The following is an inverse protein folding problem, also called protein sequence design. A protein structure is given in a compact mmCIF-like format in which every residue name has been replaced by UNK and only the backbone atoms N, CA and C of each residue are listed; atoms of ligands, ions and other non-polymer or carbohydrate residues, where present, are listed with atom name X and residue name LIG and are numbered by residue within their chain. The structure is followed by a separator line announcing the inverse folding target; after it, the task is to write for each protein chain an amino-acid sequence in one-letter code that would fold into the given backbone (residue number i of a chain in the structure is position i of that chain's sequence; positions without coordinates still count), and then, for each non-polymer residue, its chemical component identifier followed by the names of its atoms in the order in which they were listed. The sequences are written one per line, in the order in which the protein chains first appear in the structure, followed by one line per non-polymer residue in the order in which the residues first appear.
data_IF_971121302203
#
_entry.id   IF_971121302203
#
_cell.length_a   1.000
_cell.length_b   1.000
_cell.length_c   1.000
_cell.angle_alpha   90.00
_cell.angle_beta   90.00
_cell.angle_gamma   90.00
#
_symmetry.space_group_name_H-M   'P 1'
#
loop_
_entity.id
_entity.type
_entity.pdbx_description
1 polymer ?
#
# COMPACT_ATOMS: atom_id res chain seq x y z
N UNK A 1 11.02 1.72 14.93
CA UNK A 1 9.93 1.38 13.72
C UNK A 1 9.12 1.93 13.26
N UNK A 2 8.88 3.03 12.41
CA UNK A 2 8.10 4.36 12.06
C UNK A 2 7.09 3.94 10.91
N UNK A 3 7.43 2.64 10.31
CA UNK A 3 5.80 2.55 9.64
C UNK A 3 4.76 1.83 10.05
N UNK A 4 4.62 1.78 11.51
CA UNK A 4 3.57 1.35 11.98
C UNK A 4 2.98 2.95 12.35
N UNK A 5 3.33 3.86 12.71
CA UNK A 5 2.79 5.36 12.97
C UNK A 5 2.52 5.85 11.97
N UNK A 6 3.11 6.01 10.55
CA UNK A 6 2.52 6.14 9.76
C UNK A 6 1.49 5.80 9.10
N UNK A 7 1.14 4.54 9.18
CA UNK A 7 -0.16 4.22 9.05
C UNK A 7 -0.83 4.45 9.76
N UNK A 8 -0.83 4.59 11.19
CA UNK A 8 -1.36 5.05 12.17
C UNK A 8 -1.93 6.16 11.59
N UNK A 9 -1.02 7.34 11.16
CA UNK A 9 -1.72 8.72 10.59
C UNK A 9 -2.18 8.44 9.42
N UNK A 10 -2.10 7.87 8.80
CA UNK A 10 -3.18 7.49 7.48
C UNK A 10 -4.20 7.39 7.94
N UNK A 11 -4.32 6.36 8.76
CA UNK A 11 -6.13 5.79 9.23
C UNK A 11 -6.74 7.05 10.32
N UNK A 12 -5.80 7.86 11.04
CA UNK A 12 -6.60 9.38 11.37
C UNK A 12 -7.13 10.35 10.51
N UNK A 13 -5.97 10.16 9.54
CA UNK A 13 -6.67 11.26 8.49
C UNK A 13 -7.72 10.69 7.31
N UNK A 14 -8.14 9.38 7.33
CA UNK A 14 -8.71 8.48 6.57
C UNK A 14 -10.10 8.75 7.05
N UNK A 15 -10.45 8.88 8.58
CA UNK A 15 -11.54 8.96 9.49
C UNK A 15 -11.99 10.48 9.92
N UNK A 16 -11.04 11.28 9.57
CA UNK A 16 -11.01 12.83 9.95
C UNK A 16 -11.86 13.44 8.87
N UNK A 17 -12.27 14.77 9.14
CA UNK A 17 -12.40 15.50 7.81
C UNK A 17 -11.34 16.45 7.40
N UNK A 18 -10.09 15.53 6.73
CA UNK A 18 -8.78 16.19 6.30
C UNK A 18 -9.72 16.68 4.66
N UNK A 19 -8.23 17.71 4.47
CA UNK A 19 -8.49 17.86 2.99
C UNK A 19 -7.50 16.42 2.36
N UNK A 20 -8.25 16.43 0.50
CA UNK A 20 -7.77 15.77 0.21
C UNK A 20 -5.76 15.61 0.21
N UNK A 21 -5.17 16.49 0.02
CA UNK A 21 -3.83 16.76 0.35
C UNK A 21 -3.12 16.31 1.47
N UNK A 22 -3.82 16.60 2.41
CA UNK A 22 -3.43 15.85 3.75
C UNK A 22 -3.48 14.72 3.88
N UNK A 23 -4.94 14.02 3.26
CA UNK A 23 -4.63 12.38 3.46
C UNK A 23 -3.55 11.87 1.98
N UNK A 24 -3.62 12.35 1.07
CA UNK A 24 -2.45 11.88 -0.15
C UNK A 24 -1.04 11.79 0.68
N UNK A 25 -0.93 13.24 1.39
CA UNK A 25 0.54 12.81 1.84
C UNK A 25 0.73 11.74 3.03
N UNK A 26 -0.28 11.77 3.67
CA UNK A 26 -0.10 10.25 4.72
C UNK A 26 0.32 8.86 3.52
N UNK A 27 -0.35 8.94 2.68
CA UNK A 27 0.03 7.89 1.84
C UNK A 27 1.25 7.36 1.00
N UNK A 28 1.83 8.99 0.81
CA UNK A 28 2.87 8.75 0.43
C UNK A 28 3.75 8.34 1.77
N UNK A 29 3.92 8.71 2.79
CA UNK A 29 4.66 8.56 3.63
C UNK A 29 4.45 7.23 3.90
N UNK A 30 3.44 6.41 4.44
CA UNK A 30 2.91 4.81 4.49
C UNK A 30 4.00 4.12 3.38
N UNK A 31 3.91 5.05 1.84
CA UNK A 31 4.78 4.65 1.06
C UNK A 31 6.48 4.28 0.93
N UNK A 32 7.13 5.59 1.66
CA UNK A 32 8.18 6.03 1.87
C UNK A 32 8.77 4.93 2.62
N UNK A 33 8.07 4.89 3.45
CA UNK A 33 8.82 3.86 4.66
C UNK A 33 8.44 2.64 4.20
N UNK A 34 7.47 1.41 4.15
CA UNK A 34 7.26 0.53 2.76
C UNK A 34 8.56 0.22 2.07
N UNK A 35 9.24 1.71 0.98
CA UNK A 35 10.22 1.11 0.40
C UNK A 35 11.47 1.32 1.57
N UNK A 36 11.56 1.78 1.97
CA UNK A 36 12.49 2.00 3.12
C UNK A 36 12.86 0.51 3.68
N UNK A 37 11.76 -0.32 4.48
CA UNK A 37 11.74 -1.20 5.23
C UNK A 37 12.40 -2.45 3.98
N UNK A 38 12.24 -2.34 2.57
CA UNK A 38 12.11 -2.85 1.65
C UNK A 38 13.47 -3.05 1.32
N UNK A 39 14.15 -1.67 1.42
CA UNK A 39 15.95 -1.57 1.55
C UNK A 39 16.64 -2.12 2.29
N UNK A 40 16.22 -2.14 3.45
CA UNK A 40 16.78 -2.47 4.72
C UNK A 40 16.74 -3.84 4.80
N UNK A 41 15.48 -4.53 4.33
CA UNK A 41 15.95 -5.98 4.17
C UNK A 41 15.93 -6.70 2.56
N UNK A 42 16.99 -6.18 2.10
CA UNK A 42 17.44 -6.27 1.07
C UNK A 42 16.62 -6.92 -0.37
N UNK A 43 15.20 -6.59 -0.20
CA UNK A 43 14.57 -6.89 -1.04
C UNK A 43 14.55 -5.75 -2.25
N UNK A 44 14.08 -5.99 -3.76
CA UNK A 44 13.63 -4.81 -4.36
C UNK A 44 11.98 -5.42 -4.40
N UNK A 45 11.62 -3.74 -4.34
CA UNK A 45 9.98 -3.80 -4.14
C UNK A 45 9.48 -3.55 -5.36
N UNK A 46 9.61 -3.55 -6.27
CA UNK A 46 9.24 -3.45 -7.75
C UNK A 46 9.24 -4.82 -8.07
N UNK A 47 10.54 -5.31 -8.31
CA UNK A 47 10.61 -6.74 -8.87
C UNK A 47 9.29 -7.84 -7.59
N UNK A 48 9.43 -7.46 -6.60
CA UNK A 48 7.98 -8.27 -5.87
C UNK A 48 6.59 -7.82 -6.28
N UNK A 49 6.67 -6.40 -6.31
CA UNK A 49 5.46 -6.15 -6.84
C UNK A 49 5.20 -6.97 -8.31
N UNK A 50 5.99 -6.70 -9.50
CA UNK A 50 5.87 -7.35 -10.92
C UNK A 50 5.46 -8.64 -10.57
N UNK A 51 6.66 -9.59 -9.83
CA UNK A 51 6.57 -10.65 -9.35
C UNK A 51 4.86 -11.24 -8.64
N UNK A 52 4.28 -10.64 -8.18
CA UNK A 52 2.42 -11.13 -7.32
C UNK A 52 2.12 -10.49 -8.37
N UNK A 53 1.58 -8.89 -9.03
CA UNK A 53 0.78 -8.56 -9.35
C UNK A 53 0.61 -7.73 -11.03
N UNK A 54 1.96 -7.94 -11.67
CA UNK A 54 2.36 -8.17 -13.20
C UNK A 54 1.62 -8.48 -13.79
N UNK A 55 0.91 -9.65 -13.69
CA UNK A 55 -0.29 -10.08 -14.52
C UNK A 55 -1.60 -9.66 -14.30
N UNK A 56 -1.90 -8.86 -13.49
CA UNK A 56 -3.04 -8.71 -12.79
C UNK A 56 -3.39 -8.99 -11.21
N UNK A 57 -4.62 -9.06 -11.14
CA UNK A 57 -4.86 -9.70 -9.58
C UNK A 57 -4.67 -11.21 -9.31
N UNK A 58 -3.96 -11.59 -8.33
CA UNK A 58 -2.93 -12.46 -8.15
C UNK A 58 -4.26 -13.88 -7.96
N UNK A 59 -5.49 -13.71 -7.89
CA UNK A 59 -7.14 -14.56 -7.65
C UNK A 59 -7.55 -14.52 -8.73
N UNK A 60 -8.04 -13.84 -9.99
CA UNK A 60 -9.07 -13.81 -10.70
C UNK A 60 -8.49 -13.20 -11.93
N UNK A 61 -6.94 -13.36 -12.12
CA UNK A 61 -6.05 -12.64 -13.17
C UNK A 61 -6.73 -11.33 -14.12
N UNK A 62 -7.55 -10.73 -13.70
CA UNK A 62 -8.07 -9.17 -14.50
C UNK A 62 -7.56 -8.04 -13.86
N UNK A 63 -7.30 -6.97 -14.61
CA UNK A 63 -7.22 -5.66 -14.60
C UNK A 63 -8.36 -4.78 -15.65
N UNK A 64 -9.29 -4.48 -14.20
CA UNK A 64 -9.40 -4.09 -12.64
C UNK A 64 -9.80 -5.57 -12.40
N UNK A 65 -9.23 -5.89 -11.39
CA UNK A 65 -9.49 -6.75 -10.30
C UNK A 65 -11.63 -7.10 -10.13
N UNK A 66 -11.49 -8.64 -10.24
CA UNK A 66 -13.13 -8.76 -10.00
C UNK A 66 -13.65 -9.36 -9.53
N UNK A 67 -12.70 -9.52 -7.59
CA UNK A 67 -12.80 -10.60 -6.61
C UNK A 67 -14.18 -9.94 -6.16
N UNK A 68 -14.34 -10.08 -5.15
CA UNK A 68 -15.36 -9.85 -3.87
C UNK A 68 -14.62 -9.23 -2.89
N UNK A 69 -14.77 -8.20 -2.43
CA UNK A 69 -14.07 -7.71 -1.11
C UNK A 69 -14.23 -8.40 0.19
N UNK A 70 -14.70 -9.60 0.06
CA UNK A 70 -14.52 -11.02 1.14
C UNK A 70 -13.90 -12.12 0.93
N UNK A 71 -13.25 -11.81 -0.24
CA UNK A 71 -12.53 -12.73 -0.72
C UNK A 71 -10.79 -12.15 -1.18
N UNK A 72 -10.91 -11.43 -0.17
CA UNK A 72 -9.27 -10.63 -0.75
C UNK A 72 -8.73 -11.04 1.27
N UNK A 73 -7.38 -11.83 1.38
CA UNK A 73 -7.11 -12.11 3.00
C UNK A 73 -6.75 -10.47 3.50
#
# INVERSE_FOLDING_TARGET
MWFMSEVGELAEALRGQHKSEEVAKEFADVLAWLATLANIAGIDLNAAIEMKYGRGCPYCEKIPCLCSPTEKP
#
